data_IF_809329305886
#
_entry.id   IF_809329305886
#
_cell.length_a   1.000
_cell.length_b   1.000
_cell.length_c   1.000
_cell.angle_alpha   90.00
_cell.angle_beta   90.00
_cell.angle_gamma   90.00
#
_symmetry.space_group_name_H-M   'P 1'
#
loop_
_entity.id
_entity.type
_entity.pdbx_description
1 polymer ?
#
# COMPACT_ATOMS: atom_id res chain seq x y z
N UNK A 1 32.19 1.76 -1.33
CA UNK A 1 31.27 3.20 -2.24
C UNK A 1 30.25 2.66 -3.22
N UNK A 2 28.72 2.95 -2.78
CA UNK A 2 27.99 2.82 -3.30
C UNK A 2 27.23 3.78 -4.31
N UNK A 3 27.63 4.20 -5.63
CA UNK A 3 27.11 5.21 -6.43
C UNK A 3 25.72 5.26 -6.07
N UNK A 4 25.75 7.09 -5.20
CA UNK A 4 24.24 6.98 -5.42
C UNK A 4 23.51 7.35 -7.01
N UNK A 5 22.95 6.58 -7.07
CA UNK A 5 22.44 6.89 -8.63
C UNK A 5 21.23 7.67 -8.14
N UNK A 6 21.09 8.83 -8.83
CA UNK A 6 20.20 9.67 -8.79
C UNK A 6 18.49 9.22 -9.47
N UNK A 7 18.61 7.59 -9.95
CA UNK A 7 17.23 7.09 -9.95
C UNK A 7 16.73 5.88 -9.91
N UNK A 8 15.71 5.65 -9.10
CA UNK A 8 15.04 4.65 -8.92
C UNK A 8 15.69 2.99 -8.96
N UNK A 9 14.82 2.25 -8.49
CA UNK A 9 15.07 0.56 -8.87
C UNK A 9 15.81 0.54 -10.35
N UNK A 10 14.25 0.85 -11.26
CA UNK A 10 13.72 0.70 -12.38
C UNK A 10 15.24 1.88 -13.46
N UNK A 11 15.92 2.14 -12.78
CA UNK A 11 17.03 2.91 -13.76
C UNK A 11 16.24 3.61 -14.38
N UNK A 12 15.18 4.22 -14.39
CA UNK A 12 14.19 5.08 -15.62
C UNK A 12 13.49 6.48 -15.06
N UNK A 13 13.88 6.67 -13.84
CA UNK A 13 13.06 7.99 -13.51
C UNK A 13 14.12 7.84 -12.36
N UNK A 14 14.21 9.35 -11.88
CA UNK A 14 14.51 10.21 -10.70
C UNK A 14 13.72 10.05 -9.71
N UNK A 15 14.58 9.69 -8.55
CA UNK A 15 14.10 9.04 -7.49
C UNK A 15 12.64 9.83 -6.64
N UNK A 16 13.20 11.11 -6.77
CA UNK A 16 12.27 12.34 -6.43
C UNK A 16 10.90 12.53 -7.25
N UNK A 17 10.48 12.03 -8.28
CA UNK A 17 9.60 12.15 -9.57
C UNK A 17 9.33 10.96 -8.95
N UNK A 18 9.83 9.70 -8.87
CA UNK A 18 9.09 8.20 -8.52
C UNK A 18 8.41 8.42 -7.65
N UNK A 19 8.56 8.72 -6.43
CA UNK A 19 8.03 9.16 -5.11
C UNK A 19 6.91 9.90 -5.56
N UNK A 20 7.00 11.03 -6.32
CA UNK A 20 6.07 12.00 -6.44
C UNK A 20 4.89 11.25 -7.08
N UNK A 21 5.12 10.61 -8.35
CA UNK A 21 4.51 9.91 -9.08
C UNK A 21 3.36 8.94 -8.08
N UNK A 22 4.07 8.13 -7.41
CA UNK A 22 3.74 7.03 -6.00
C UNK A 22 2.82 7.71 -5.13
N UNK A 23 3.38 8.81 -4.67
CA UNK A 23 2.37 9.86 -4.18
C UNK A 23 1.26 10.29 -4.35
N UNK A 24 0.87 10.60 -5.76
CA UNK A 24 -0.07 10.99 -6.35
C UNK A 24 -1.43 9.83 -6.76
N UNK A 25 -0.74 8.38 -7.29
CA UNK A 25 -1.04 7.43 -7.28
C UNK A 25 -2.16 7.07 -6.12
N UNK A 26 -1.41 7.07 -5.09
CA UNK A 26 -1.98 6.51 -3.64
C UNK A 26 -2.96 7.58 -3.42
N UNK A 27 -2.66 8.78 -3.48
CA UNK A 27 -4.38 9.79 -2.92
C UNK A 27 -4.90 9.72 -4.05
N UNK A 28 -4.99 8.70 -4.94
CA UNK A 28 -6.09 8.77 -5.78
C UNK A 28 -6.92 7.43 -5.73
N UNK A 29 -5.89 6.66 -4.98
CA UNK A 29 -6.26 5.26 -4.17
C UNK A 29 -7.58 5.92 -3.41
N UNK A 30 -6.57 6.45 -1.98
CA UNK A 30 -7.23 6.82 -1.12
C UNK A 30 -8.74 8.00 -0.97
N UNK A 31 -8.50 8.84 -2.12
CA UNK A 31 -9.99 9.40 -2.76
C UNK A 31 -10.91 8.26 -3.16
N UNK A 32 -10.63 7.16 -3.85
CA UNK A 32 -11.40 6.32 -4.79
C UNK A 32 -11.59 5.13 -3.11
N UNK A 33 -11.44 4.80 -2.67
CA UNK A 33 -11.23 4.66 -1.30
C UNK A 33 -12.41 4.45 -0.50
N UNK A 34 -12.18 6.29 -0.22
CA UNK A 34 -12.91 7.37 0.08
C UNK A 34 -14.36 7.44 0.34
N UNK A 35 -14.42 7.83 -1.42
CA UNK A 35 -16.08 7.62 -2.13
C UNK A 35 -16.79 6.67 -2.43
N UNK A 36 -16.08 5.47 -2.16
CA UNK A 36 -16.69 3.71 -2.21
C UNK A 36 -17.42 3.56 -0.93
N UNK A 37 -16.55 4.31 0.13
CA UNK A 37 -16.73 4.19 1.23
C UNK A 37 -18.21 4.87 1.56
N UNK A 38 -17.80 6.07 0.94
CA UNK A 38 -19.10 6.75 1.50
C UNK A 38 -20.40 6.86 0.44
N UNK A 39 -20.59 5.94 -0.78
CA UNK A 39 -21.33 5.24 -1.51
C UNK A 39 -22.22 4.01 -0.60
N UNK A 40 -21.45 3.18 0.07
CA UNK A 40 -21.82 2.21 0.51
C UNK A 40 -22.24 2.31 2.32
N UNK A 41 -22.28 3.79 2.75
CA UNK A 41 -22.64 4.09 3.71
C UNK A 41 -24.77 3.80 4.15
N UNK A 42 -24.99 2.95 3.60
CA UNK A 42 -26.31 2.51 3.48
C UNK A 42 -26.44 1.29 4.20
N UNK A 43 -25.32 0.60 5.21
CA UNK A 43 -25.23 -0.70 5.11
C UNK A 43 -25.20 -0.61 7.09
N UNK A 44 -25.83 -0.63 7.87
CA UNK A 44 -25.52 -0.99 9.67
C UNK A 44 -25.13 -2.56 9.60
N UNK A 45 -24.12 -2.45 10.23
CA UNK A 45 -23.20 -3.50 10.67
C UNK A 45 -22.23 -2.72 11.15
N UNK A 46 -21.28 -4.07 12.10
CA UNK A 46 -20.33 -3.89 13.13
C UNK A 46 -18.87 -3.68 12.15
N UNK A 47 -19.21 -3.70 10.88
CA UNK A 47 -18.02 -3.97 10.07
C UNK A 47 -17.52 -2.26 9.82
N UNK A 48 -18.39 -1.38 9.99
CA UNK A 48 -18.41 -0.20 9.95
C UNK A 48 -17.39 0.61 10.62
N UNK A 49 -17.02 0.70 11.99
CA UNK A 49 -15.81 1.05 12.85
C UNK A 49 -14.83 0.73 11.91
N UNK A 50 -14.40 -0.59 11.50
CA UNK A 50 -13.35 -0.98 11.22
C UNK A 50 -12.69 -0.69 9.89
N UNK A 51 -13.67 -0.63 8.95
CA UNK A 51 -13.69 -0.07 7.57
C UNK A 51 -13.15 1.44 7.93
N UNK A 52 -13.77 2.25 8.44
CA UNK A 52 -13.72 3.88 9.00
C UNK A 52 -12.27 3.82 9.43
N UNK A 53 -12.02 2.72 10.25
CA UNK A 53 -10.46 3.15 10.84
C UNK A 53 -9.47 3.24 10.18
N UNK A 54 -9.69 1.76 9.27
CA UNK A 54 -8.77 1.91 7.88
C UNK A 54 -8.53 2.69 7.13
N UNK A 55 -9.93 3.47 6.60
CA UNK A 55 -9.40 4.69 5.69
C UNK A 55 -9.00 6.33 6.37
N UNK A 56 -9.24 6.21 7.84
CA UNK A 56 -8.30 7.04 8.63
C UNK A 56 -7.07 6.81 8.52
N UNK A 57 -6.94 5.49 8.70
CA UNK A 57 -5.66 5.37 8.80
C UNK A 57 -4.59 5.76 7.34
N UNK A 58 -4.74 5.15 6.24
CA UNK A 58 -4.60 5.05 5.08
C UNK A 58 -4.70 6.55 4.86
N UNK A 59 -5.79 7.66 5.13
CA UNK A 59 -5.47 8.67 4.77
C UNK A 59 -4.29 9.60 5.54
N UNK A 60 -4.04 9.09 6.98
CA UNK A 60 -2.91 9.69 7.17
C UNK A 60 -1.77 9.49 7.03
N UNK A 61 -1.53 7.81 6.56
CA UNK A 61 -0.27 7.47 5.81
C UNK A 61 -0.15 8.02 4.90
N UNK A 62 -1.22 8.48 4.18
CA UNK A 62 -0.58 9.67 2.39
C UNK A 62 -0.28 10.52 2.71
N UNK A 63 -0.98 11.14 3.65
CA UNK A 63 -0.79 12.44 4.48
C UNK A 63 0.60 13.18 5.11
N UNK A 64 1.28 11.71 5.37
CA UNK A 64 2.96 11.81 5.96
C UNK A 64 3.69 11.69 4.90
N UNK A 65 3.27 10.82 4.20
CA UNK A 65 4.29 10.68 2.92
C UNK A 65 4.41 11.81 2.24
N UNK A 66 3.22 12.40 1.84
CA UNK A 66 3.39 13.82 1.23
C UNK A 66 4.28 14.61 1.82
N UNK A 67 4.19 15.05 3.26
CA UNK A 67 4.51 15.73 4.48
C UNK A 67 5.88 15.57 4.27
N UNK A 68 6.44 14.21 4.16
CA UNK A 68 7.92 13.46 4.54
C UNK A 68 8.99 14.19 2.98
N UNK A 69 8.03 13.55 2.11
CA UNK A 69 8.01 14.64 0.43
C UNK A 69 8.88 15.74 0.49
N UNK A 70 7.77 16.52 0.95
CA UNK A 70 7.89 18.47 0.89
C UNK A 70 9.01 18.75 2.00
N UNK A 71 8.81 17.91 3.05
CA UNK A 71 9.76 18.88 4.10
C UNK A 71 10.87 18.32 4.39
N UNK A 72 11.61 16.99 3.33
CA UNK A 72 12.64 16.20 3.31
C UNK A 72 13.03 15.90 4.70
N UNK A 73 11.75 15.06 5.78
CA UNK A 73 11.95 14.57 6.29
C UNK A 73 11.97 13.11 6.64
N UNK A 74 13.19 12.21 7.05
CA UNK A 74 12.78 10.89 6.39
C UNK A 74 11.99 10.02 7.48
N UNK A 75 11.93 10.55 8.87
CA UNK A 75 10.97 9.78 10.10
C UNK A 75 9.55 10.21 9.17
N UNK A 76 8.70 11.03 8.48
CA UNK A 76 7.54 10.81 8.57
C UNK A 76 7.26 9.91 7.32
N UNK A 77 8.07 9.61 6.48
CA UNK A 77 7.63 8.06 5.36
C UNK A 77 7.69 6.55 6.13
N UNK A 78 8.09 6.49 8.13
CA UNK A 78 7.72 5.61 8.39
C UNK A 78 6.09 4.99 8.72
N UNK A 79 5.37 5.74 8.60
CA UNK A 79 3.80 5.54 8.52
C UNK A 79 3.09 4.64 7.51
N UNK A 80 3.88 5.54 6.18
CA UNK A 80 3.22 5.35 5.09
C UNK A 80 3.83 3.75 5.00
N UNK A 81 5.43 3.47 4.97
CA UNK A 81 5.46 2.40 4.62
C UNK A 81 5.55 1.19 5.77
N UNK A 82 4.89 0.93 7.00
CA UNK A 82 4.40 0.26 7.70
C UNK A 82 3.34 0.29 7.32
N UNK A 83 1.80 1.03 7.13
CA UNK A 83 0.79 0.97 6.66
C UNK A 83 0.60 -0.04 5.08
N UNK A 84 1.44 0.53 4.08
CA UNK A 84 1.71 -0.44 2.82
C UNK A 84 2.21 -1.60 3.12
N UNK A 85 2.91 -2.04 4.09
CA UNK A 85 3.56 -2.92 3.85
C UNK A 85 2.57 -4.42 4.76
N UNK A 86 1.98 -3.93 5.88
CA UNK A 86 1.11 -4.61 6.19
C UNK A 86 -0.07 -4.72 5.46
N UNK A 87 -0.83 -3.90 4.13
CA UNK A 87 -1.33 -4.04 3.31
C UNK A 87 -1.07 -5.02 2.12
N UNK A 88 0.10 -5.43 1.93
CA UNK A 88 0.93 -6.16 1.28
C UNK A 88 0.83 -7.34 2.06
N UNK A 89 1.34 -7.74 3.42
CA UNK A 89 0.80 -8.83 3.85
C UNK A 89 -0.56 -9.44 3.73
N UNK A 90 -1.65 -8.58 4.21
CA UNK A 90 -2.93 -8.63 3.94
C UNK A 90 -3.33 -9.22 2.14
N UNK A 91 -2.61 -8.32 1.21
CA UNK A 91 -3.13 -8.89 0.29
C UNK A 91 -2.59 -10.74 -0.15
N UNK A 92 -1.20 -10.59 -0.02
CA UNK A 92 -0.61 -11.50 0.29
C UNK A 92 -1.69 -12.99 0.79
N UNK A 93 -1.87 -13.10 2.13
CA UNK A 93 -2.75 -13.73 3.07
C UNK A 93 -3.88 -14.12 1.92
N UNK A 94 -4.90 -12.85 1.35
CA UNK A 94 -6.26 -13.09 1.20
C UNK A 94 -5.53 -14.18 -0.61
N UNK A 95 -4.41 -13.66 -1.01
CA UNK A 95 -4.27 -14.40 -2.05
C UNK A 95 -3.84 -15.90 -2.16
N UNK A 96 -3.49 -16.56 -0.84
CA UNK A 96 -2.90 -17.58 -0.28
C UNK A 96 -4.64 -18.77 -0.39
N UNK A 97 -5.36 -17.48 0.33
CA UNK A 97 -6.66 -17.92 0.79
C UNK A 97 -7.66 -18.62 -0.37
N UNK A 98 -7.17 -17.35 -1.39
CA UNK A 98 -7.90 -17.90 -2.95
C UNK A 98 -7.45 -19.05 -3.43
N UNK A 99 -5.94 -19.15 -3.36
CA UNK A 99 -5.82 -20.28 -4.35
C UNK A 99 -5.97 -21.76 -3.38
N UNK A 100 -6.01 -21.55 -1.85
CA UNK A 100 -6.79 -22.54 -1.32
C UNK A 100 -8.28 -23.15 -1.73
N UNK A 101 -8.87 -22.28 -1.76
CA UNK A 101 -10.22 -22.65 -2.15
C UNK A 101 -10.55 -22.79 -3.59
N UNK A 102 -9.84 -22.25 -4.14
CA UNK A 102 -9.20 -22.64 -5.84
C UNK A 102 -9.11 -24.19 -5.98
N UNK A 103 -8.16 -24.77 -5.36
CA UNK A 103 -7.21 -26.05 -5.21
C UNK A 103 -8.62 -27.08 -4.51
N UNK A 104 -9.00 -26.59 -3.11
CA UNK A 104 -10.24 -27.68 -2.48
C UNK A 104 -11.85 -27.53 -3.05
N UNK A 105 -11.83 -27.17 -4.29
CA UNK A 105 -13.19 -27.00 -4.71
C UNK A 105 -14.30 -26.49 -4.20
N UNK A 106 -14.13 -25.69 -3.14
CA UNK A 106 -15.32 -24.81 -2.59
C UNK A 106 -15.63 -25.59 -1.26
N UNK A 107 -15.09 -27.07 -0.64
CA UNK A 107 -15.57 -27.36 0.28
C UNK A 107 -14.88 -27.17 1.64
N UNK A 108 -13.79 -26.40 1.68
CA UNK A 108 -13.07 -26.72 2.93
C UNK A 108 -13.10 -25.06 3.90
N UNK A 109 -13.65 -24.15 3.36
CA UNK A 109 -13.65 -23.26 3.94
C UNK A 109 -14.78 -22.11 4.66
N UNK A 110 -16.37 -22.64 3.82
CA UNK A 110 -17.47 -21.59 3.73
C UNK A 110 -17.80 -20.77 4.75
N UNK A 111 -17.34 -21.46 6.18
CA UNK A 111 -17.38 -20.12 7.02
C UNK A 111 -16.40 -19.55 7.46
N UNK A 112 -15.50 -19.96 7.12
CA UNK A 112 -14.02 -18.93 8.02
C UNK A 112 -13.80 -18.11 6.52
N UNK A 113 -13.79 -18.54 5.00
CA UNK A 113 -13.65 -17.29 4.13
C UNK A 113 -14.87 -16.54 4.31
N UNK A 114 -16.14 -16.83 4.78
CA UNK A 114 -17.71 -16.07 4.93
C UNK A 114 -16.47 -15.05 5.90
N UNK A 115 -16.34 -15.50 6.82
CA UNK A 115 -15.99 -14.50 8.18
C UNK A 115 -14.53 -13.42 7.68
N UNK A 116 -13.45 -14.00 6.78
CA UNK A 116 -12.62 -13.52 6.70
C UNK A 116 -13.29 -12.21 5.08
N UNK A 117 -13.83 -12.82 4.16
CA UNK A 117 -14.25 -11.80 3.22
C UNK A 117 -15.08 -11.05 3.71
N UNK A 118 -16.07 -11.05 4.86
CA UNK A 118 -16.90 -9.98 5.51
C UNK A 118 -16.53 -8.96 5.91
N UNK A 119 -15.23 -9.09 6.70
CA UNK A 119 -14.24 -8.81 7.00
C UNK A 119 -13.33 -7.69 6.27
N UNK A 120 -13.12 -8.43 4.96
CA UNK A 120 -12.53 -7.33 4.03
C UNK A 120 -13.62 -6.86 3.14
N UNK A 121 -14.75 -7.19 3.08
CA UNK A 121 -15.79 -6.85 1.94
C UNK A 121 -15.76 -7.65 0.82
N UNK A 122 -14.55 -8.31 1.11
CA UNK A 122 -14.59 -9.73 -0.34
C UNK A 122 -15.82 -10.30 -0.28
N UNK A 123 -16.88 -10.36 0.12
CA UNK A 123 -18.26 -11.20 0.36
C UNK A 123 -18.82 -10.52 -0.89
N UNK A 124 -18.84 -9.37 -1.53
CA UNK A 124 -19.50 -8.99 -2.39
C UNK A 124 -18.95 -9.40 -4.25
N UNK A 125 -18.19 -10.02 -4.48
CA UNK A 125 -16.83 -10.27 -5.26
C UNK A 125 -17.22 -11.48 -5.51
N UNK A 126 -17.65 -12.56 -4.10
CA UNK A 126 -17.72 -13.88 -4.61
C UNK A 126 -18.89 -14.18 -5.32
N UNK A 127 -20.36 -13.40 -4.88
CA UNK A 127 -21.81 -13.83 -5.42
C UNK A 127 -22.08 -13.17 -6.60
N UNK A 128 -20.84 -12.42 -7.28
CA UNK A 128 -20.61 -11.97 -8.30
C UNK A 128 -20.52 -12.71 -9.34
N UNK A 129 -19.78 -13.84 -8.57
CA UNK A 129 -18.99 -14.99 -9.68
C UNK A 129 -20.05 -16.26 -10.27
N UNK A 130 -20.94 -16.77 -9.69
CA UNK A 130 -22.07 -17.99 -9.83
C UNK A 130 -22.38 -18.37 -11.21
N UNK A 131 -21.88 -17.55 -11.96
CA UNK A 131 -22.80 -18.19 -13.53
C UNK A 131 -21.92 -17.83 -14.59
N UNK A 132 -20.26 -17.89 -14.34
CA UNK A 132 -19.45 -17.86 -15.11
C UNK A 132 -18.02 -18.06 -14.92
N UNK A 133 -17.68 -19.11 -13.73
CA UNK A 133 -16.65 -19.04 -12.64
C UNK A 133 -15.58 -18.34 -12.51
N UNK A 134 -14.98 -19.72 -13.24
CA UNK A 134 -13.46 -19.81 -13.63
C UNK A 134 -12.68 -19.32 -13.84
N UNK A 135 -13.17 -18.72 -15.53
CA UNK A 135 -12.01 -18.07 -16.09
C UNK A 135 -11.80 -16.12 -15.48
N UNK A 136 -13.21 -15.77 -14.66
CA UNK A 136 -13.65 -15.04 -13.65
C UNK A 136 -12.79 -15.00 -12.75
N UNK A 137 -12.60 -16.05 -11.91
CA UNK A 137 -11.47 -16.27 -11.00
C UNK A 137 -10.02 -16.19 -11.28
N UNK A 138 -9.78 -16.61 -12.12
CA UNK A 138 -8.29 -16.57 -12.89
C UNK A 138 -7.87 -15.37 -13.00
N UNK A 139 -8.44 -14.50 -13.92
CA UNK A 139 -8.26 -12.77 -14.00
C UNK A 139 -8.30 -12.08 -13.02
N UNK A 140 -9.20 -12.36 -11.78
CA UNK A 140 -9.25 -11.91 -10.48
C UNK A 140 -7.90 -12.40 -9.62
N UNK A 141 -7.20 -13.52 -9.66
CA UNK A 141 -6.44 -14.03 -9.25
C UNK A 141 -5.01 -13.12 -9.64
N UNK A 142 -4.67 -13.33 -11.37
CA UNK A 142 -3.47 -12.32 -11.78
C UNK A 142 -3.92 -10.41 -11.66
N UNK A 143 -4.75 -10.06 -11.28
CA UNK A 143 -5.10 -8.98 -10.57
C UNK A 143 -5.08 -8.59 -9.54
N UNK A 144 -4.67 -9.71 -8.60
CA UNK A 144 -4.52 -9.60 -6.82
C UNK A 144 -2.82 -9.88 -7.07
N UNK A 145 -2.22 -10.65 -7.87
CA UNK A 145 -0.91 -10.77 -8.18
C UNK A 145 -0.38 -9.70 -8.72
N UNK A 146 -0.71 -8.76 -9.83
CA UNK A 146 -0.41 -7.72 -10.47
C UNK A 146 -0.47 -6.49 -8.81
N UNK A 147 -1.72 -6.37 -8.50
CA UNK A 147 -1.40 -5.67 -7.15
C UNK A 147 -0.65 -5.79 -6.31
N UNK A 148 -0.63 -7.22 -6.28
CA UNK A 148 0.64 -7.34 -4.98
C UNK A 148 2.32 -6.84 -5.56
N UNK A 149 2.54 -7.20 -6.92
CA UNK A 149 3.97 -6.43 -7.34
C UNK A 149 4.23 -5.23 -7.45
N UNK A 150 3.15 -4.41 -7.78
CA UNK A 150 3.06 -2.96 -7.94
C UNK A 150 2.97 -2.50 -6.56
N UNK A 151 2.35 -2.79 -5.20
CA UNK A 151 2.32 -2.61 -4.22
C UNK A 151 4.02 -2.98 -3.62
N UNK A 152 4.44 -4.14 -3.81
CA UNK A 152 6.01 -4.20 -3.51
C UNK A 152 6.69 -3.41 -3.67
N UNK A 153 6.73 -2.94 -5.33
CA UNK A 153 7.43 -1.87 -6.71
C UNK A 153 7.58 -0.49 -5.77
N UNK A 154 6.26 -0.46 -5.25
CA UNK A 154 5.77 1.21 -4.24
C UNK A 154 7.00 1.17 -2.91
N UNK A 155 6.52 -0.34 -2.37
CA UNK A 155 7.35 -0.14 -1.30
C UNK A 155 9.15 -0.05 -1.65
N UNK A 156 9.74 -0.77 -2.78
CA UNK A 156 10.83 -0.44 -3.05
C UNK A 156 11.55 1.06 -3.15
N UNK A 157 10.76 1.86 -3.67
CA UNK A 157 10.63 3.31 -4.31
C UNK A 157 10.98 3.75 -3.08
N UNK A 158 9.86 3.59 -2.48
CA UNK A 158 9.72 4.51 -1.00
C UNK A 158 11.02 4.21 -0.45
N UNK A 159 11.25 3.09 0.28
CA UNK A 159 12.80 2.76 0.81
C UNK A 159 14.22 3.12 0.03
N UNK A 160 14.38 2.83 -0.75
CA UNK A 160 15.25 3.85 -1.84
C UNK A 160 15.59 5.45 -1.70
N UNK A 161 13.80 5.69 -1.54
CA UNK A 161 13.97 6.98 -1.08
C UNK A 161 14.09 7.28 0.29
N UNK A 162 13.41 6.71 1.19
CA UNK A 162 13.98 7.07 2.61
C UNK A 162 15.74 6.71 2.90
N UNK A 163 15.85 5.73 2.31
CA UNK A 163 17.69 5.66 2.03
C UNK A 163 18.86 7.25 1.97
N UNK A 164 18.25 7.38 0.42
CA UNK A 164 18.50 8.98 0.12
C UNK A 164 18.44 9.76 0.60
N UNK A 165 17.36 9.98 1.49
CA UNK A 165 17.30 11.11 2.50
C UNK A 165 17.67 11.01 3.46
N UNK A 166 18.14 9.88 4.32
CA UNK A 166 18.68 10.05 5.45
C UNK A 166 20.45 10.14 5.65
N UNK A 167 20.77 9.81 3.81
CA UNK A 167 21.97 9.76 3.34
C UNK A 167 22.35 11.61 3.58
N UNK A 168 21.29 12.47 2.54
CA UNK A 168 21.36 13.62 2.61
C UNK A 168 21.42 14.41 3.86
N UNK A 169 20.56 14.05 4.49
CA UNK A 169 20.04 14.90 6.17
C UNK A 169 21.20 14.70 7.05
N UNK A 170 22.12 13.86 6.96
CA UNK A 170 23.55 13.16 7.42
C UNK A 170 24.54 14.44 7.05
N UNK A 171 24.58 14.19 5.47
CA UNK A 171 25.71 15.14 5.11
C UNK A 171 25.48 16.59 5.58
N UNK A 172 23.94 17.29 5.13
CA UNK A 172 23.71 18.55 5.31
C UNK A 172 24.13 18.74 7.01
N UNK A 173 23.62 18.06 7.92
CA UNK A 173 23.68 18.22 9.40
C UNK A 173 25.78 18.33 9.48
N UNK A 174 26.48 17.04 9.06
CA UNK A 174 28.21 17.13 9.02
C UNK A 174 28.49 18.15 8.54
N UNK A 175 27.78 19.27 7.12
CA UNK A 175 28.07 20.40 7.24
C UNK A 175 28.08 21.54 7.99
N UNK A 176 27.17 21.28 8.50
CA UNK A 176 26.61 22.99 9.56
C UNK A 176 27.63 22.72 10.80
N UNK A 177 27.74 21.15 10.88
CA UNK A 177 29.01 20.85 12.27
C UNK A 177 30.42 21.45 11.56
N UNK A 178 30.47 21.49 10.88
CA UNK A 178 32.18 21.96 10.17
C UNK A 178 32.16 23.43 9.67
N UNK A 179 31.01 24.16 9.28
CA UNK A 179 30.61 25.76 9.35
C UNK A 179 30.39 26.21 11.14
N UNK A 180 30.20 25.59 11.92
CA UNK A 180 30.11 26.17 13.12
C UNK A 180 31.46 26.46 13.87
N UNK A 181 32.14 27.74 14.20
CA UNK A 181 33.13 28.26 14.57
C UNK A 181 33.61 27.94 15.82
N UNK A 182 34.46 27.26 16.27
CA UNK A 182 34.95 27.04 17.99
C UNK A 182 34.41 28.70 18.29
N UNK A 183 33.72 28.66 18.78
CA UNK A 183 33.85 29.88 19.76
C UNK A 183 33.78 29.36 21.33
#
# INVERSE_FOLDING_TARGET
>A
MTATSDRCCCGLLHIKHGTITIGACSLLSTLINGLLFWFDINRMSHHFCIEFCLVLIDVFSVISLFYGILHMRPNFLKPYVYFTLAWCVALVLLFILSLVELINGGQLSVNIAISVAEIFNLAQFGNILRNSSELLTIFSLIGLLLSIALNIWFLCVIFEYYQWLTIQTTKLHFNNHSLAPRL
#
